data_IF_018734125928
#
_entry.id   IF_018734125928
#
_cell.length_a   1.000
_cell.length_b   1.000
_cell.length_c   1.000
_cell.angle_alpha   90.00
_cell.angle_beta   90.00
_cell.angle_gamma   90.00
#
_symmetry.space_group_name_H-M   'P 1'
#
loop_
_entity.id
_entity.type
_entity.pdbx_description
1 polymer ?
#
# COMPACT_ATOMS: atom_id res chain seq x y z
N UNK A 1 16.75 18.03 -6.78
CA UNK A 1 15.89 16.69 -7.72
C UNK A 1 14.49 16.10 -6.70
N UNK A 2 14.06 16.70 -6.17
CA UNK A 2 13.09 16.76 -5.08
C UNK A 2 11.59 16.75 -5.10
N UNK A 3 11.49 17.50 -6.19
CA UNK A 3 9.96 17.91 -6.53
C UNK A 3 8.69 17.22 -7.70
N UNK A 4 9.61 16.27 -7.92
CA UNK A 4 8.47 15.47 -8.74
C UNK A 4 8.40 14.14 -8.33
N UNK A 5 8.59 13.99 -6.53
CA UNK A 5 8.23 12.56 -5.66
C UNK A 5 6.61 12.81 -5.26
N UNK A 6 6.64 13.85 -4.62
CA UNK A 6 5.62 14.77 -4.45
C UNK A 6 4.18 14.69 -5.22
N UNK A 7 4.77 14.94 -6.20
CA UNK A 7 3.79 15.15 -7.10
C UNK A 7 3.17 13.68 -7.64
N UNK A 8 3.81 12.63 -7.79
CA UNK A 8 3.56 11.51 -8.94
C UNK A 8 2.80 10.79 -7.58
N UNK A 9 3.70 10.68 -6.13
CA UNK A 9 2.73 10.04 -4.83
C UNK A 9 1.27 10.74 -4.82
N UNK A 10 1.10 12.37 -4.94
CA UNK A 10 0.01 12.80 -4.90
C UNK A 10 -1.24 12.62 -6.07
N UNK A 11 -0.78 12.03 -7.27
CA UNK A 11 -1.80 11.98 -8.29
C UNK A 11 -1.62 10.67 -8.47
N UNK A 12 -0.87 9.71 -8.08
CA UNK A 12 -1.55 8.22 -7.83
C UNK A 12 -2.44 8.13 -6.91
N UNK A 13 -2.32 8.58 -5.23
CA UNK A 13 -3.53 8.33 -4.64
C UNK A 13 -4.38 9.23 -4.40
N UNK A 14 -4.52 10.32 -4.85
CA UNK A 14 -5.55 11.16 -5.82
C UNK A 14 -6.61 10.52 -6.58
N UNK A 15 -5.45 9.84 -7.81
CA UNK A 15 -6.50 9.09 -9.04
C UNK A 15 -6.76 7.59 -8.20
N UNK A 16 -6.33 6.98 -7.07
CA UNK A 16 -6.42 5.59 -6.42
C UNK A 16 -7.91 5.94 -5.92
N UNK A 17 -7.81 6.75 -5.16
CA UNK A 17 -9.17 7.30 -4.11
C UNK A 17 -9.90 7.73 -5.00
N UNK A 18 -10.00 8.12 -6.10
CA UNK A 18 -11.06 8.70 -7.08
C UNK A 18 -11.98 7.74 -7.60
N UNK A 19 -11.30 6.41 -8.12
CA UNK A 19 -11.15 5.61 -8.67
C UNK A 19 -12.43 4.91 -7.71
N UNK A 20 -11.91 4.58 -6.80
CA UNK A 20 -12.55 3.87 -5.43
C UNK A 20 -13.64 4.63 -5.10
N UNK A 21 -13.69 5.48 -4.64
CA UNK A 21 -15.14 6.18 -4.13
C UNK A 21 -15.59 7.09 -4.82
N UNK A 22 -15.23 8.05 -6.29
CA UNK A 22 -15.99 7.96 -7.06
C UNK A 22 -15.76 7.53 -8.44
N UNK A 23 -16.45 6.25 -8.62
CA UNK A 23 -16.28 6.02 -10.37
C UNK A 23 -16.60 6.87 -11.19
N UNK A 24 -17.96 7.46 -11.12
CA UNK A 24 -18.64 8.03 -12.32
C UNK A 24 -18.40 9.48 -11.82
N UNK A 25 -17.20 10.16 -11.09
CA UNK A 25 -16.95 11.46 -11.41
C UNK A 25 -16.30 12.02 -12.68
N UNK A 26 -17.07 12.55 -13.52
CA UNK A 26 -16.83 13.41 -14.66
C UNK A 26 -15.60 15.26 -14.06
N UNK A 27 -14.57 14.67 -12.91
CA UNK A 27 -13.42 15.16 -12.48
C UNK A 27 -12.96 16.32 -13.77
N UNK A 28 -13.05 17.65 -13.68
CA UNK A 28 -12.49 18.23 -15.01
C UNK A 28 -11.06 18.25 -14.10
N UNK A 29 -9.64 18.35 -15.24
CA UNK A 29 -8.68 17.96 -15.13
C UNK A 29 -8.17 19.09 -14.03
N UNK A 30 -8.39 20.11 -14.33
CA UNK A 30 -8.05 21.61 -13.47
C UNK A 30 -8.31 21.38 -11.74
N UNK A 31 -9.95 20.86 -11.74
CA UNK A 31 -10.05 20.59 -10.38
C UNK A 31 -9.58 19.34 -10.13
N UNK A 32 -8.88 18.60 -10.01
CA UNK A 32 -8.34 17.48 -9.99
C UNK A 32 -6.62 17.89 -9.48
N UNK A 33 -6.10 18.72 -10.65
CA UNK A 33 -4.54 19.19 -10.22
C UNK A 33 -5.01 19.85 -8.70
N UNK A 34 -5.77 20.94 -8.77
CA UNK A 34 -6.08 21.84 -7.40
C UNK A 34 -6.29 20.84 -6.34
N UNK A 35 -7.03 19.79 -6.23
CA UNK A 35 -6.60 18.95 -5.07
C UNK A 35 -5.21 18.51 -4.88
N UNK A 36 -5.08 17.76 -5.73
CA UNK A 36 -3.50 17.38 -5.28
C UNK A 36 -2.44 18.61 -4.94
N UNK A 37 -2.63 19.49 -5.43
CA UNK A 37 -1.28 20.90 -5.16
C UNK A 37 -2.18 20.97 -3.52
N UNK A 38 -3.01 21.12 -3.23
CA UNK A 38 -3.86 21.44 -1.96
C UNK A 38 -3.38 19.93 -0.94
N UNK A 39 -3.26 19.06 -1.56
CA UNK A 39 -3.06 17.94 -0.59
C UNK A 39 -1.32 17.64 -0.67
N UNK A 40 -0.70 18.17 -1.34
CA UNK A 40 0.75 18.03 -1.35
C UNK A 40 0.92 19.31 -0.55
N UNK A 41 0.38 20.73 -0.21
CA UNK A 41 0.86 21.51 0.45
C UNK A 41 0.31 21.28 2.45
N UNK A 42 -0.66 20.37 2.35
CA UNK A 42 -0.92 20.21 3.54
C UNK A 42 -0.39 18.91 4.28
N UNK A 43 0.03 18.00 3.44
CA UNK A 43 0.61 17.00 3.97
C UNK A 43 2.52 17.09 4.65
N UNK A 44 2.84 18.33 3.12
CA UNK A 44 4.52 19.20 3.24
C UNK A 44 4.03 19.92 4.51
N UNK A 45 3.32 20.50 5.42
CA UNK A 45 2.89 21.35 6.06
C UNK A 45 2.54 20.16 7.81
N UNK A 46 2.24 19.37 7.28
CA UNK A 46 1.73 18.18 8.81
C UNK A 46 3.10 17.64 8.78
N UNK A 47 3.95 17.55 7.89
CA UNK A 47 5.74 16.72 7.69
C UNK A 47 6.05 17.62 8.62
N UNK A 48 6.53 18.97 7.84
CA UNK A 48 7.01 19.79 8.94
C UNK A 48 6.47 20.44 10.34
N UNK A 49 5.23 20.35 10.87
CA UNK A 49 4.98 20.02 12.48
C UNK A 49 5.42 18.54 13.22
N UNK A 50 4.98 17.56 11.85
CA UNK A 50 5.55 16.65 12.76
C UNK A 50 7.35 16.68 12.86
N UNK A 51 8.42 17.19 12.03
CA UNK A 51 9.68 17.40 12.14
C UNK A 51 9.86 18.44 13.11
N UNK A 52 9.08 19.56 13.91
CA UNK A 52 9.21 19.94 15.12
C UNK A 52 8.98 19.48 16.36
N UNK A 53 8.17 18.24 16.45
CA UNK A 53 7.92 17.66 17.33
C UNK A 53 8.33 16.48 17.81
N UNK A 54 8.39 15.66 16.70
CA UNK A 54 8.79 14.18 16.65
C UNK A 54 10.85 14.45 16.79
N UNK A 55 11.02 13.56 18.26
CA UNK A 55 13.05 13.19 17.67
C UNK A 55 13.36 12.85 16.66
N UNK A 56 14.54 13.37 15.89
CA UNK A 56 15.23 12.90 14.75
C UNK A 56 15.22 11.31 14.70
N UNK A 57 15.04 10.84 15.59
CA UNK A 57 15.34 8.67 15.39
C UNK A 57 13.68 8.61 15.12
N UNK A 58 12.59 9.19 15.71
CA UNK A 58 11.65 8.25 15.19
C UNK A 58 10.80 9.37 13.80
N UNK A 59 11.74 9.77 12.84
CA UNK A 59 11.56 10.26 11.51
C UNK A 59 12.25 9.14 10.56
N UNK A 60 13.08 8.69 11.50
CA UNK A 60 13.94 7.21 10.60
C UNK A 60 13.54 6.40 10.68
N UNK A 61 12.73 5.97 12.39
CA UNK A 61 11.47 4.85 12.55
C UNK A 61 10.53 4.74 11.30
N UNK A 62 9.52 5.76 11.06
CA UNK A 62 8.67 6.12 10.04
C UNK A 62 8.73 6.14 8.65
N UNK A 63 10.14 6.77 8.42
CA UNK A 63 10.39 6.08 6.94
C UNK A 63 11.06 4.77 6.86
N UNK A 64 11.69 4.35 7.75
CA UNK A 64 11.82 2.78 7.66
C UNK A 64 10.49 1.51 7.73
N UNK A 65 9.63 2.06 8.80
CA UNK A 65 8.32 1.58 8.62
C UNK A 65 7.28 1.77 7.25
N UNK A 66 7.04 2.98 7.21
CA UNK A 66 6.89 3.37 5.47
C UNK A 66 7.25 2.84 4.34
N UNK A 67 8.41 2.80 4.16
CA UNK A 67 9.10 2.11 2.71
C UNK A 67 8.89 0.76 2.68
N UNK A 68 9.31 0.17 4.30
CA UNK A 68 9.67 -1.20 4.21
C UNK A 68 7.97 -2.03 4.71
N UNK A 69 7.02 -1.55 4.91
CA UNK A 69 6.15 -2.21 5.58
C UNK A 69 5.33 -2.26 3.85
N UNK A 70 5.45 -0.53 3.49
CA UNK A 70 4.53 -0.96 1.95
C UNK A 70 4.85 -1.43 0.89
N UNK A 71 5.96 -1.96 0.99
CA UNK A 71 6.89 -2.70 -0.09
C UNK A 71 6.29 -4.64 0.36
N UNK A 72 6.50 -4.84 1.74
CA UNK A 72 5.66 -6.03 2.22
C UNK A 72 4.24 -6.15 1.36
N UNK A 73 3.54 -4.76 2.00
CA UNK A 73 2.29 -5.11 1.11
C UNK A 73 2.09 -5.00 -0.34
N UNK A 74 2.85 -4.80 -0.84
CA UNK A 74 2.40 -4.40 -2.35
C UNK A 74 3.14 -5.91 -3.24
N UNK A 75 4.56 -6.65 -2.63
CA UNK A 75 5.01 -7.49 -3.43
C UNK A 75 4.17 -8.70 -3.91
N UNK A 76 3.07 -8.94 -2.89
CA UNK A 76 1.81 -10.23 -3.72
C UNK A 76 1.28 -9.71 -4.68
N UNK A 77 0.75 -8.63 -4.87
CA UNK A 77 -0.51 -8.08 -5.67
C UNK A 77 0.33 -7.50 -6.63
N UNK A 78 1.44 -7.08 -6.85
CA UNK A 78 2.50 -6.54 -7.81
C UNK A 78 3.19 -7.84 -8.60
N UNK A 79 4.01 -8.58 -7.79
CA UNK A 79 4.77 -9.51 -8.35
C UNK A 79 4.56 -10.90 -8.64
N UNK A 80 3.64 -11.50 -7.80
CA UNK A 80 2.87 -12.60 -7.94
C UNK A 80 2.01 -12.50 -8.61
N UNK A 81 1.12 -11.60 -8.48
CA UNK A 81 0.13 -11.27 -9.62
C UNK A 81 0.07 -11.53 -10.96
N UNK A 82 1.73 -11.01 -11.63
CA UNK A 82 2.35 -11.13 -13.05
C UNK A 82 2.53 -12.49 -13.69
N UNK A 83 2.94 -13.10 -12.24
CA UNK A 83 3.14 -14.62 -12.36
C UNK A 83 2.23 -15.83 -12.52
N UNK A 84 1.21 -15.16 -11.45
CA UNK A 84 0.53 -16.14 -11.09
C UNK A 84 -1.22 -15.03 -10.87
N UNK A 85 -2.24 -15.53 -11.78
CA UNK A 85 -3.72 -15.10 -11.67
C UNK A 85 -4.53 -15.26 -10.63
N UNK A 86 -4.15 -14.73 -9.58
CA UNK A 86 -4.84 -15.07 -8.37
C UNK A 86 -6.20 -14.07 -8.07
N UNK A 87 -6.97 -14.46 -6.96
CA UNK A 87 -7.98 -13.70 -6.76
C UNK A 87 -7.66 -12.50 -5.93
N UNK A 88 -8.99 -11.70 -5.93
CA UNK A 88 -9.09 -10.26 -5.53
C UNK A 88 -8.64 -10.37 -4.04
N UNK A 89 -9.67 -11.66 -3.27
CA UNK A 89 -9.63 -11.84 -2.12
C UNK A 89 -8.05 -12.52 -1.38
N UNK A 90 -7.23 -13.13 -2.64
CA UNK A 90 -5.99 -13.64 -2.24
C UNK A 90 -5.19 -12.30 -2.40
N UNK A 91 -5.47 -11.24 -3.21
CA UNK A 91 -4.70 -9.79 -3.29
C UNK A 91 -4.60 -9.17 -1.80
N UNK A 92 -6.21 -9.10 -1.09
CA UNK A 92 -6.42 -8.92 0.01
C UNK A 92 -5.57 -9.16 1.52
N UNK A 93 -6.00 -10.45 1.39
CA UNK A 93 -5.32 -11.63 2.31
C UNK A 93 -3.96 -11.55 2.42
N UNK A 94 -3.20 -11.15 1.23
CA UNK A 94 -1.42 -11.22 1.38
C UNK A 94 -1.17 -9.57 1.68
N UNK A 95 -2.17 -8.28 1.11
CA UNK A 95 -1.72 -7.03 1.68
C UNK A 95 -1.75 -7.26 3.23
N UNK A 96 -2.83 -7.34 4.02
CA UNK A 96 -2.80 -7.63 5.75
C UNK A 96 -1.97 -8.13 6.05
N UNK A 97 -1.76 -9.67 5.50
CA UNK A 97 -0.56 -10.05 6.24
C UNK A 97 1.05 -9.84 5.74
N UNK A 98 1.03 -8.95 4.83
CA UNK A 98 2.30 -8.23 4.96
C UNK A 98 2.24 -6.88 5.44
N UNK A 99 1.20 -6.63 5.94
CA UNK A 99 1.53 -5.21 7.18
C UNK A 99 1.52 -5.51 8.35
N UNK A 100 1.26 -6.84 8.70
CA UNK A 100 0.55 -7.25 10.15
C UNK A 100 1.97 -7.92 10.45
N UNK A 101 2.41 -9.29 9.45
CA UNK A 101 4.08 -9.32 9.79
C UNK A 101 5.02 -8.68 10.02
N UNK A 102 5.42 -7.41 8.87
CA UNK A 102 6.05 -6.58 9.06
C UNK A 102 5.79 -5.56 9.65
N UNK A 103 4.51 -5.44 10.32
CA UNK A 103 4.82 -4.29 11.78
C UNK A 103 4.69 -4.79 12.74
N UNK A 104 4.06 -6.17 12.74
CA UNK A 104 4.29 -7.12 14.03
C UNK A 104 5.89 -7.23 14.51
N UNK A 105 7.14 -7.62 13.34
CA UNK A 105 8.18 -7.55 13.93
C UNK A 105 9.06 -6.44 13.72
N UNK A 106 8.59 -5.32 13.67
CA UNK A 106 9.14 -4.10 14.30
C UNK A 106 9.19 -3.68 15.26
N UNK A 107 7.99 -3.65 15.36
CA UNK A 107 7.23 -3.20 16.56
C UNK A 107 7.25 -4.10 18.17
N UNK A 108 7.05 -5.32 18.04
CA UNK A 108 7.29 -6.24 19.04
C UNK A 108 8.60 -7.27 19.15
N UNK A 109 9.27 -7.35 18.23
CA UNK A 109 10.60 -8.11 17.77
C UNK A 109 11.83 -7.18 17.82
N UNK A 110 13.45 -7.89 18.62
CA UNK A 110 14.36 -7.07 18.09
C UNK A 110 15.16 -7.67 17.00
N UNK A 111 14.36 -8.16 16.16
CA UNK A 111 14.90 -8.31 14.43
C UNK A 111 14.97 -7.34 13.97
N UNK A 112 16.43 -7.23 13.46
CA UNK A 112 16.34 -6.16 12.27
C UNK A 112 15.76 -5.57 11.75
N UNK A 113 15.79 -3.92 11.15
CA UNK A 113 14.89 -2.93 10.51
C UNK A 113 14.63 -3.15 9.08
N UNK A 114 15.70 -4.40 8.43
CA UNK A 114 15.84 -5.01 6.78
C UNK A 114 15.09 -6.20 6.99
N UNK A 115 14.77 -6.92 8.34
CA UNK A 115 14.53 -7.95 7.93
C UNK A 115 13.12 -8.35 8.56
N UNK A 116 12.76 -7.51 9.16
CA UNK A 116 11.00 -7.34 9.52
C UNK A 116 10.25 -6.99 7.98
N UNK A 117 10.52 -6.16 7.57
CA UNK A 117 10.05 -5.89 5.84
C UNK A 117 10.39 -7.00 4.90
N UNK A 118 11.36 -7.78 5.12
CA UNK A 118 12.02 -9.13 4.35
C UNK A 118 10.72 -10.00 4.59
N UNK A 119 10.68 -10.58 6.11
CA UNK A 119 9.70 -11.91 6.49
C UNK A 119 8.19 -10.95 5.95
N UNK A 120 7.87 -9.76 6.43
CA UNK A 120 6.66 -9.24 6.01
C UNK A 120 6.38 -9.87 4.01
N UNK A 121 7.25 -9.37 3.43
CA UNK A 121 7.06 -9.84 1.75
C UNK A 121 7.16 -11.14 1.86
N UNK A 122 7.84 -12.26 2.44
CA UNK A 122 7.78 -13.73 1.83
C UNK A 122 6.50 -13.94 2.78
N UNK A 123 6.21 -13.66 3.88
CA UNK A 123 4.72 -14.24 4.16
C UNK A 123 3.48 -13.55 3.14
N UNK A 124 3.41 -12.14 2.83
CA UNK A 124 2.60 -12.38 1.92
C UNK A 124 2.74 -12.95 0.64
N UNK A 125 3.59 -13.10 0.05
CA UNK A 125 3.59 -13.89 -0.95
C UNK A 125 3.51 -15.17 -1.23
N UNK A 126 2.97 -16.37 0.23
CA UNK A 126 2.96 -17.38 0.33
C UNK A 126 1.36 -17.36 0.71
N UNK A 127 1.12 -16.20 1.31
CA UNK A 127 -0.48 -15.79 1.38
C UNK A 127 -1.12 -15.79 0.68
N UNK A 128 -0.95 -14.95 -0.76
CA UNK A 128 -1.36 -14.53 -1.80
C UNK A 128 -1.76 -15.97 -2.65
N UNK A 129 -0.82 -16.78 -2.81
CA UNK A 129 -0.91 -18.09 -3.23
C UNK A 129 -2.04 -19.02 -2.88
N UNK A 130 -1.21 -19.17 -1.47
CA UNK A 130 -2.65 -20.28 -0.47
C UNK A 130 -4.11 -19.53 -0.76
N UNK A 131 -4.32 -18.41 -0.24
CA UNK A 131 -5.59 -17.83 0.02
C UNK A 131 -6.26 -17.98 -1.77
N UNK A 132 -5.28 -17.30 -3.00
CA UNK A 132 -5.57 -17.87 -4.00
C UNK A 132 -6.60 -18.89 -4.58
N UNK A 133 -5.52 -20.08 -4.07
CA UNK A 133 -5.92 -21.58 -4.41
C UNK A 133 -7.27 -22.15 -3.59
N UNK A 134 -7.08 -21.74 -2.64
CA UNK A 134 -8.64 -22.22 -2.05
C UNK A 134 -9.66 -21.30 -2.39
N UNK A 135 -9.31 -19.54 -2.74
CA UNK A 135 -10.70 -19.08 -2.87
C UNK A 135 -11.02 -19.04 -4.47
N UNK A 136 -10.18 -20.00 -5.35
CA UNK A 136 -10.27 -20.46 -6.94
C UNK A 136 -11.70 -20.58 -6.96
N UNK A 137 -12.07 -22.05 -6.33
CA UNK A 137 -13.68 -21.99 -6.27
C UNK A 137 -14.87 -21.35 -5.88
N UNK A 138 -14.29 -20.56 -5.17
CA UNK A 138 -15.25 -19.15 -4.61
C UNK A 138 -15.30 -17.81 -6.05
N UNK A 139 -14.28 -17.17 -6.35
CA UNK A 139 -14.12 -16.60 -7.74
C UNK A 139 -14.91 -17.14 -9.09
N UNK A 140 -14.74 -18.60 -9.45
CA UNK A 140 -15.71 -19.37 -10.40
C UNK A 140 -16.64 -19.09 -10.34
N UNK A 141 -16.79 -19.11 -8.59
CA UNK A 141 -19.00 -19.35 -8.70
C UNK A 141 -19.58 -18.08 -8.22
N UNK A 142 -18.69 -16.85 -8.24
CA UNK A 142 -19.47 -15.29 -7.92
C UNK A 142 -19.84 -14.96 -9.59
N UNK A 143 -18.64 -15.18 -10.18
CA UNK A 143 -18.79 -14.92 -11.90
C UNK A 143 -19.88 -15.69 -12.41
N UNK A 144 -19.84 -16.95 -12.13
CA UNK A 144 -21.26 -17.65 -12.38
C UNK A 144 -22.66 -17.11 -12.24
N UNK A 145 -22.64 -16.25 -11.15
CA UNK A 145 -24.01 -15.68 -10.96
C UNK A 145 -23.97 -14.66 -11.37
N UNK A 146 -23.18 -13.62 -11.95
CA UNK A 146 -23.39 -12.31 -12.27
C UNK A 146 -23.42 -12.35 -14.14
N UNK A 147 -23.87 -14.05 -14.69
CA UNK A 147 -24.44 -13.95 -15.78
C UNK A 147 -25.91 -14.49 -16.16
#
# INVERSE_FOLDING_TARGET
MTFNNAHTVSSAASHDLRTALFPNSGASSSRVLWINRSWVAILGFVGFLMMLYAPPFMLSWLGILGSGTLLAVMIGPVFISSFWQGNAWGALAAMFTGLLTSGSFLLFTDVGWVEGPLYGCLASSVIYVAVSKLTQGAASSAVARSC
#
